data_IF_801940129180
#
_entry.id   IF_801940129180
#
_cell.length_a   1.000
_cell.length_b   1.000
_cell.length_c   1.000
_cell.angle_alpha   90.00
_cell.angle_beta   90.00
_cell.angle_gamma   90.00
#
_symmetry.space_group_name_H-M   'P 1'
#
loop_
_entity.id
_entity.type
_entity.pdbx_description
1 polymer ?
#
# COMPACT_ATOMS: atom_id res chain seq x y z
N UNK A 1 -13.72 30.32 -4.65
CA UNK A 1 -14.79 28.83 -5.51
C UNK A 1 -13.65 28.36 -6.47
N UNK A 2 -13.81 27.21 -5.63
CA UNK A 2 -13.19 26.31 -6.53
C UNK A 2 -13.90 26.15 -7.67
N UNK A 3 -13.13 25.81 -9.10
CA UNK A 3 -13.34 25.28 -10.31
C UNK A 3 -13.02 24.05 -10.55
N UNK A 4 -13.76 23.08 -11.61
CA UNK A 4 -13.81 21.97 -12.44
C UNK A 4 -14.28 20.98 -11.20
N UNK A 5 -15.06 20.67 -10.37
CA UNK A 5 -15.51 20.26 -9.10
C UNK A 5 -16.56 19.45 -9.29
N UNK A 6 -16.73 18.23 -9.11
CA UNK A 6 -17.51 17.10 -9.00
C UNK A 6 -18.13 16.79 -7.75
N UNK A 7 -19.25 17.47 -7.08
CA UNK A 7 -19.20 16.86 -5.60
C UNK A 7 -21.26 16.89 -5.95
N UNK A 8 -21.12 15.21 -5.40
CA UNK A 8 -22.02 14.60 -5.63
C UNK A 8 -22.30 13.73 -3.98
N UNK A 9 -23.32 14.29 -2.99
CA UNK A 9 -23.86 13.26 -2.24
C UNK A 9 -23.84 14.27 -0.92
N UNK A 10 -25.19 13.55 0.16
CA UNK A 10 -24.92 14.28 1.39
C UNK A 10 -23.32 14.73 1.92
N UNK A 11 -23.16 15.98 2.62
CA UNK A 11 -21.95 16.52 2.86
C UNK A 11 -20.55 15.78 2.27
N UNK A 12 -20.86 15.93 1.02
CA UNK A 12 -19.79 15.99 0.08
C UNK A 12 -18.61 17.18 0.26
N UNK A 13 -17.38 17.05 0.27
CA UNK A 13 -16.49 18.17 0.08
C UNK A 13 -16.95 19.42 1.21
N UNK A 14 -17.88 18.92 2.25
CA UNK A 14 -18.54 20.02 2.75
C UNK A 14 -17.81 21.26 3.29
N UNK A 15 -16.69 21.40 3.49
CA UNK A 15 -15.42 22.72 4.02
C UNK A 15 -14.50 22.64 2.67
N UNK A 16 -14.65 22.24 1.65
CA UNK A 16 -14.10 22.91 0.17
C UNK A 16 -14.44 24.04 0.24
N UNK A 17 -13.54 25.09 0.10
CA UNK A 17 -14.47 26.21 -0.62
C UNK A 17 -13.80 26.44 -1.47
N UNK A 18 -12.27 26.53 -1.66
CA UNK A 18 -11.85 26.89 -2.68
C UNK A 18 -10.73 26.09 -3.43
N UNK A 19 -10.70 25.08 -3.57
CA UNK A 19 -10.08 23.61 -3.79
C UNK A 19 -10.55 23.62 -5.53
N UNK A 20 -9.39 23.20 -6.50
CA UNK A 20 -9.86 22.98 -7.91
C UNK A 20 -9.48 21.33 -8.59
N UNK A 21 -10.70 20.81 -9.45
CA UNK A 21 -9.72 20.46 -10.18
C UNK A 21 -10.41 18.57 -9.16
N UNK A 22 -11.50 18.20 -8.32
CA UNK A 22 -11.49 17.36 -7.41
C UNK A 22 -13.11 16.74 -8.52
N UNK A 23 -12.96 15.20 -7.88
CA UNK A 23 -14.43 14.03 -7.94
C UNK A 23 -14.29 14.04 -6.50
N UNK A 24 -15.80 13.62 -6.22
CA UNK A 24 -16.17 13.84 -4.70
C UNK A 24 -17.69 12.93 -4.74
N UNK A 25 -17.41 11.70 -4.80
CA UNK A 25 -19.21 11.07 -4.71
C UNK A 25 -19.39 10.43 -3.20
N UNK A 26 -20.15 10.63 -2.58
CA UNK A 26 -20.79 10.07 -1.54
C UNK A 26 -20.94 10.39 -0.39
N UNK A 27 -22.09 10.32 0.50
CA UNK A 27 -22.14 10.77 1.87
C UNK A 27 -20.89 10.61 2.84
N UNK A 28 -20.58 12.04 2.87
CA UNK A 28 -19.29 12.60 4.07
C UNK A 28 -18.04 11.84 3.18
N UNK A 29 -17.71 11.82 1.81
CA UNK A 29 -17.19 11.96 0.95
C UNK A 29 -16.17 12.67 1.16
N UNK A 30 -14.68 13.03 1.63
CA UNK A 30 -13.75 14.07 1.61
C UNK A 30 -14.29 15.55 2.60
N UNK A 31 -15.11 14.95 3.36
CA UNK A 31 -15.84 15.98 3.80
C UNK A 31 -15.41 16.89 4.84
N UNK A 32 -13.80 16.89 5.16
CA UNK A 32 -12.95 17.56 5.77
C UNK A 32 -11.78 18.01 4.94
N UNK A 33 -11.92 18.20 3.52
CA UNK A 33 -11.33 18.36 2.21
C UNK A 33 -11.05 19.90 2.52
N UNK A 34 -9.99 20.48 2.22
CA UNK A 34 -9.95 21.96 1.99
C UNK A 34 -8.33 22.26 1.71
N UNK A 35 -7.71 21.86 0.32
CA UNK A 35 -6.84 22.42 -0.05
C UNK A 35 -6.36 23.82 -0.45
N UNK A 36 -7.01 24.78 -0.11
CA UNK A 36 -7.00 26.11 0.06
C UNK A 36 -7.29 26.34 -1.30
N UNK A 37 -6.31 27.33 -1.79
CA UNK A 37 -6.34 28.09 -3.33
C UNK A 37 -5.70 26.80 -4.49
N UNK A 38 -5.35 26.05 -3.83
CA UNK A 38 -4.49 24.69 -4.53
C UNK A 38 -5.33 23.79 -5.07
N UNK A 39 -5.17 23.09 -6.30
CA UNK A 39 -5.82 22.44 -7.46
C UNK A 39 -5.15 20.94 -6.31
N UNK A 40 -6.74 20.49 -6.54
CA UNK A 40 -6.65 19.12 -5.28
C UNK A 40 -6.01 17.37 -5.93
N UNK A 41 -6.85 18.07 -7.81
CA UNK A 41 -6.44 16.41 -8.16
C UNK A 41 -7.15 15.09 -7.15
N UNK A 42 -8.08 15.04 -7.31
CA UNK A 42 -8.46 14.10 -5.95
C UNK A 42 -9.71 13.51 -6.03
N UNK A 43 -9.74 12.41 -6.47
CA UNK A 43 -10.97 11.04 -6.90
C UNK A 43 -11.18 10.59 -5.67
N UNK A 44 -12.63 10.49 -4.83
CA UNK A 44 -13.08 10.14 -3.42
C UNK A 44 -13.88 9.36 -4.03
N UNK A 45 -14.57 8.24 -4.23
CA UNK A 45 -15.42 7.96 -4.16
C UNK A 45 -16.00 6.99 -3.23
N UNK A 46 -17.10 7.12 -2.63
CA UNK A 46 -18.06 6.31 -1.32
C UNK A 46 -17.81 7.17 -0.26
N UNK A 47 -19.03 6.09 0.53
CA UNK A 47 -19.48 6.78 2.21
C UNK A 47 -18.12 6.91 3.04
N UNK A 48 -17.78 8.37 3.40
CA UNK A 48 -16.74 8.49 4.48
C UNK A 48 -15.32 8.06 3.60
N UNK A 49 -14.98 8.21 2.39
CA UNK A 49 -13.59 8.07 1.61
C UNK A 49 -12.93 9.09 1.43
N UNK A 50 -11.98 9.64 2.19
CA UNK A 50 -11.14 10.80 2.47
C UNK A 50 -11.81 11.87 3.40
N UNK A 51 -12.32 11.11 4.49
CA UNK A 51 -13.23 12.16 4.91
C UNK A 51 -12.28 13.08 5.89
N UNK A 52 -11.30 12.87 6.38
CA UNK A 52 -10.19 13.52 6.53
C UNK A 52 -8.68 14.11 5.69
N UNK A 53 -9.06 14.05 4.70
CA UNK A 53 -8.09 14.11 3.68
C UNK A 53 -7.71 15.79 3.60
N UNK A 54 -7.81 16.55 4.52
CA UNK A 54 -7.55 18.08 4.51
C UNK A 54 -6.76 18.67 3.28
N UNK A 55 -6.25 18.52 3.43
CA UNK A 55 -4.59 19.40 2.42
C UNK A 55 -4.36 18.15 1.31
N UNK A 56 -4.63 17.00 1.51
CA UNK A 56 -3.46 15.80 0.93
C UNK A 56 -4.06 15.79 -0.83
N UNK A 57 -3.18 16.05 -1.72
CA UNK A 57 -3.64 15.78 -2.55
C UNK A 57 -3.17 14.83 -3.78
N UNK A 58 -3.67 15.02 -5.00
CA UNK A 58 -3.42 13.52 -5.90
C UNK A 58 -4.05 12.38 -5.56
N UNK A 59 -4.87 12.11 -4.56
CA UNK A 59 -5.49 10.36 -3.99
C UNK A 59 -6.39 10.14 -5.14
N UNK A 60 -6.21 8.78 -5.31
CA UNK A 60 -7.10 8.69 -5.31
C UNK A 60 -7.74 7.28 -4.22
N UNK A 61 -9.11 7.65 -3.84
CA UNK A 61 -9.43 6.78 -2.48
C UNK A 61 -11.00 6.17 -2.96
N UNK A 62 -11.50 4.96 -3.34
CA UNK A 62 -12.74 4.33 -4.00
C UNK A 62 -13.11 3.50 -2.90
N UNK A 63 -14.09 3.37 -2.22
CA UNK A 63 -15.10 2.50 -1.46
C UNK A 63 -15.41 3.10 0.09
N UNK A 64 -16.14 2.00 0.19
CA UNK A 64 -16.38 2.74 1.71
C UNK A 64 -15.24 2.59 2.76
N UNK A 65 -15.25 3.92 3.20
CA UNK A 65 -13.89 4.90 4.24
C UNK A 65 -12.27 4.12 3.59
N UNK A 66 -12.34 4.35 2.09
CA UNK A 66 -11.00 4.10 1.22
C UNK A 66 -10.48 5.84 2.04
N UNK A 67 -8.73 4.96 2.43
CA UNK A 67 -8.20 6.37 2.95
C UNK A 67 -9.20 7.48 3.33
N UNK A 68 -9.65 7.14 4.63
CA UNK A 68 -10.52 7.55 5.61
C UNK A 68 -9.70 8.45 6.43
N UNK A 69 -8.93 8.10 6.92
CA UNK A 69 -7.43 8.55 8.02
C UNK A 69 -8.04 9.02 9.19
N UNK A 70 -7.11 9.98 9.57
CA UNK A 70 -7.58 10.73 11.13
C UNK A 70 -7.39 12.28 10.96
N UNK A 71 -7.92 13.11 11.94
CA UNK A 71 -7.78 13.99 11.82
C UNK A 71 -6.77 15.23 11.31
N UNK A 72 -6.31 16.10 10.40
CA UNK A 72 -5.70 16.80 10.37
C UNK A 72 -4.37 16.20 9.04
N UNK A 73 -5.13 15.11 8.28
CA UNK A 73 -4.26 14.43 6.97
C UNK A 73 -3.52 15.54 6.01
N UNK A 74 -2.35 15.15 5.48
CA UNK A 74 -1.81 15.78 4.46
C UNK A 74 -0.93 15.02 3.64
N UNK A 75 -1.84 13.95 3.74
CA UNK A 75 -0.95 12.45 2.36
C UNK A 75 -1.19 12.96 1.42
N UNK A 76 -0.71 12.64 0.23
CA UNK A 76 -0.70 12.94 -1.20
C UNK A 76 -0.33 11.43 -1.96
N UNK A 77 -0.85 11.82 -3.56
CA UNK A 77 -0.48 10.51 -4.29
C UNK A 77 -0.67 9.17 -4.16
N UNK A 78 -2.03 8.96 -3.35
CA UNK A 78 -1.88 7.77 -2.70
C UNK A 78 -3.08 7.52 -3.16
N UNK A 79 -3.33 5.70 -4.28
CA UNK A 79 -4.25 5.23 -4.64
C UNK A 79 -4.95 3.89 -3.60
N UNK A 80 -5.89 4.03 -2.96
CA UNK A 80 -6.64 3.07 -1.88
C UNK A 80 -7.88 2.53 -2.71
N UNK A 81 -8.04 1.37 -2.98
CA UNK A 81 -9.31 1.09 -3.97
C UNK A 81 -9.32 -0.13 -3.14
N UNK A 82 -10.75 -0.37 -2.07
CA UNK A 82 -11.50 -1.27 -1.97
C UNK A 82 -11.98 -0.59 -0.03
N UNK A 83 -12.94 -1.42 0.27
CA UNK A 83 -13.25 -1.13 1.91
C UNK A 83 -12.66 -1.23 2.91
N UNK A 84 -12.10 0.27 3.27
CA UNK A 84 -11.40 0.46 4.53
C UNK A 84 -9.53 0.31 3.80
N UNK A 85 -9.61 0.03 2.19
CA UNK A 85 -8.27 0.50 2.23
C UNK A 85 -7.50 1.44 2.51
N UNK A 86 -5.87 1.54 2.98
CA UNK A 86 -5.71 2.80 3.58
C UNK A 86 -6.38 3.43 4.59
N UNK A 87 -7.06 2.75 6.01
CA UNK A 87 -8.09 3.58 6.57
C UNK A 87 -7.63 4.29 7.61
N UNK A 88 -6.16 3.97 7.63
CA UNK A 88 -5.18 4.86 9.14
C UNK A 88 -4.34 5.41 8.52
N UNK A 89 -4.43 6.04 7.18
CA UNK A 89 -3.48 6.73 6.74
C UNK A 89 -3.28 8.03 7.51
N UNK A 90 -2.09 8.97 8.17
CA UNK A 90 -2.00 10.08 7.99
C UNK A 90 -1.51 11.06 7.10
N UNK A 91 0.32 10.78 6.99
CA UNK A 91 1.23 11.19 6.40
C UNK A 91 1.79 11.08 5.57
N UNK A 92 1.32 9.57 5.41
CA UNK A 92 2.06 8.65 4.13
C UNK A 92 2.02 9.03 2.64
N UNK A 93 2.81 9.24 1.70
CA UNK A 93 2.74 9.46 0.46
C UNK A 93 3.20 8.43 -0.38
N UNK A 94 2.76 8.43 -2.03
CA UNK A 94 2.84 7.46 -2.97
C UNK A 94 2.37 5.97 -2.46
N UNK A 95 1.78 6.03 -1.97
CA UNK A 95 1.23 4.24 -1.49
C UNK A 95 0.38 3.78 -2.70
N UNK A 96 0.29 2.47 -2.91
CA UNK A 96 -0.80 1.66 -3.68
C UNK A 96 -1.69 0.65 -3.35
N UNK A 97 -2.74 0.56 -2.84
CA UNK A 97 -3.01 -0.70 -2.23
C UNK A 97 -4.61 -1.15 -2.69
N UNK A 98 -4.78 -2.00 -3.39
CA UNK A 98 -5.95 -2.61 -3.89
C UNK A 98 -6.35 -4.09 -3.10
N UNK A 99 -7.73 -3.65 -3.03
CA UNK A 99 -8.05 -4.91 -1.79
C UNK A 99 -9.16 -4.49 -0.79
N UNK A 100 -9.70 -5.25 -0.26
CA UNK A 100 -10.33 -4.72 1.29
C UNK A 100 -9.38 -4.68 2.54
N UNK A 101 -9.31 -3.49 3.36
CA UNK A 101 -8.45 -3.31 4.47
C UNK A 101 -7.47 -3.58 4.04
N UNK A 102 -6.51 -3.43 2.52
CA UNK A 102 -5.49 -3.25 1.75
C UNK A 102 -4.79 -1.89 2.70
N UNK A 103 -3.38 -2.33 3.15
CA UNK A 103 -2.90 -0.95 3.35
C UNK A 103 -3.69 -0.37 4.83
N UNK A 104 -4.43 -1.52 5.49
CA UNK A 104 -5.62 -0.71 6.43
C UNK A 104 -4.47 0.20 7.34
N UNK A 105 -3.36 -0.27 8.34
CA UNK A 105 -2.68 0.06 9.35
C UNK A 105 -1.22 1.21 8.68
N UNK A 106 -1.35 1.16 6.90
CA UNK A 106 -0.59 2.38 7.01
C UNK A 106 -1.09 3.41 7.40
N UNK A 107 0.17 4.41 8.26
CA UNK A 107 -0.32 5.85 8.76
C UNK A 107 0.95 6.73 7.96
N UNK A 108 2.38 6.81 7.96
CA UNK A 108 3.27 7.73 7.61
C UNK A 108 4.18 6.89 6.39
N UNK A 109 4.27 5.47 6.44
CA UNK A 109 4.54 5.17 5.55
C UNK A 109 4.74 5.39 3.99
N UNK A 110 5.63 5.23 3.47
CA UNK A 110 5.80 6.21 2.02
C UNK A 110 6.29 5.08 0.78
N UNK A 111 5.81 5.09 -0.54
CA UNK A 111 5.99 4.25 -1.60
C UNK A 111 5.80 2.70 -1.46
N UNK A 112 5.12 2.18 -0.36
CA UNK A 112 4.08 1.06 -0.40
C UNK A 112 3.32 1.22 -1.57
N UNK A 113 3.32 -0.97 -1.84
CA UNK A 113 2.32 -0.99 -2.30
C UNK A 113 1.69 -2.75 -1.58
N UNK A 114 0.38 -2.65 -1.75
CA UNK A 114 -0.45 -3.74 -1.61
C UNK A 114 -1.71 -4.42 -2.10
N UNK A 115 -1.49 -5.35 -2.95
CA UNK A 115 -2.53 -5.87 -3.82
C UNK A 115 -2.80 -7.35 -3.01
N UNK A 116 -4.61 -7.11 -3.07
CA UNK A 116 -5.22 -8.40 -1.82
C UNK A 116 -5.75 -8.08 -1.01
N UNK A 117 -6.92 -8.20 -0.04
CA UNK A 117 -7.63 -8.49 1.02
C UNK A 117 -6.45 -8.56 2.36
N UNK A 118 -6.29 -7.58 3.07
CA UNK A 118 -5.22 -7.30 4.04
C UNK A 118 -3.86 -7.25 3.70
N UNK A 119 -3.35 -7.19 2.63
CA UNK A 119 -2.21 -6.72 2.51
C UNK A 119 -1.68 -6.16 3.19
N UNK A 120 -0.19 -5.79 3.94
CA UNK A 120 0.25 -4.64 4.88
C UNK A 120 -0.56 -4.56 6.21
N UNK A 121 -0.52 -5.39 6.39
CA UNK A 121 -1.21 -5.81 7.89
C UNK A 121 -0.83 -6.50 8.92
N UNK A 122 -0.82 -6.51 9.96
CA UNK A 122 0.12 -7.08 10.65
C UNK A 122 0.38 -9.05 10.49
N UNK A 123 -0.60 -9.95 9.36
CA UNK A 123 -0.46 -11.13 9.38
C UNK A 123 -0.07 -11.33 8.21
N UNK A 124 0.26 -10.18 7.23
CA UNK A 124 0.92 -10.31 5.69
C UNK A 124 2.18 -11.06 5.35
N UNK A 125 3.12 -11.18 4.67
CA UNK A 125 4.27 -11.43 4.56
C UNK A 125 4.88 -10.16 4.66
N UNK A 126 6.17 -10.13 5.68
CA UNK A 126 6.42 -9.38 6.05
C UNK A 126 6.02 -8.23 7.08
N UNK A 127 5.01 -8.80 7.56
CA UNK A 127 4.24 -8.55 8.57
C UNK A 127 3.59 -6.72 8.50
N UNK A 128 2.96 -6.25 9.64
CA UNK A 128 2.50 -4.70 9.31
C UNK A 128 3.37 -3.32 8.78
N UNK A 129 3.37 -2.88 8.36
CA UNK A 129 4.06 -1.56 6.78
C UNK A 129 3.69 -0.31 7.79
N UNK A 130 2.86 -0.09 8.83
CA UNK A 130 2.37 1.27 9.58
C UNK A 130 2.96 2.52 8.84
N UNK A 131 4.45 2.59 9.29
CA UNK A 131 5.11 4.08 9.01
C UNK A 131 6.71 2.99 8.42
N UNK A 132 6.95 1.90 7.82
CA UNK A 132 7.79 1.70 7.00
C UNK A 132 7.60 2.07 5.65
N UNK A 133 8.28 1.96 4.66
CA UNK A 133 8.62 2.51 3.22
C UNK A 133 9.23 1.63 2.24
N UNK A 134 9.13 1.73 0.91
CA UNK A 134 9.71 1.23 0.31
C UNK A 134 9.26 -0.58 -0.05
N UNK A 135 8.17 -1.05 0.46
CA UNK A 135 7.73 -2.70 0.72
C UNK A 135 6.35 -2.99 -0.61
N UNK A 136 6.34 -3.92 -0.90
CA UNK A 136 5.60 -4.37 -1.75
C UNK A 136 5.26 -5.74 -1.22
N UNK A 137 3.52 -5.48 -1.20
CA UNK A 137 3.03 -6.88 -0.65
C UNK A 137 2.25 -7.67 -1.17
N UNK A 138 2.14 -8.78 -1.46
CA UNK A 138 1.06 -9.40 -2.57
C UNK A 138 0.72 -10.99 -1.59
N UNK A 139 -0.96 -10.13 -1.48
CA UNK A 139 -2.17 -11.32 -0.26
C UNK A 139 -1.49 -11.03 1.32
N UNK A 140 -2.41 -11.69 1.85
CA UNK A 140 -1.93 -11.99 3.20
C UNK A 140 -1.20 -13.22 3.83
N UNK A 141 -1.75 -13.38 4.83
CA UNK A 141 -1.47 -15.10 5.42
C UNK A 141 -2.36 -16.13 5.16
N UNK A 142 -3.21 -15.77 4.37
CA UNK A 142 -4.13 -16.69 3.66
C UNK A 142 -3.59 -17.41 2.40
N UNK A 143 -2.94 -16.56 1.62
CA UNK A 143 -2.55 -16.57 0.45
C UNK A 143 -1.56 -17.80 0.50
N UNK A 144 -2.46 -19.10 -0.10
CA UNK A 144 -1.61 -20.13 -0.01
C UNK A 144 -0.52 -20.44 -1.80
N UNK A 145 -1.11 -20.17 -2.55
CA UNK A 145 -0.21 -19.74 -4.18
C UNK A 145 0.42 -18.51 -4.61
N UNK A 146 0.87 -18.40 -5.22
CA UNK A 146 0.99 -17.11 -5.87
C UNK A 146 1.22 -17.93 -7.46
N UNK A 147 0.63 -18.29 -8.06
CA UNK A 147 0.19 -18.71 -9.94
C UNK A 147 1.07 -17.86 -10.77
N UNK A 148 2.54 -17.55 -11.61
CA UNK A 148 2.58 -16.66 -12.47
C UNK A 148 3.04 -17.75 -13.45
N UNK A 149 2.73 -17.01 -14.68
CA UNK A 149 3.11 -17.95 -16.35
C UNK A 149 4.32 -18.16 -16.55
N UNK A 150 5.44 -17.10 -15.79
CA UNK A 150 7.03 -16.78 -15.81
C UNK A 150 7.62 -16.55 -14.28
N UNK A 151 8.54 -17.40 -14.22
CA UNK A 151 9.27 -16.65 -13.05
C UNK A 151 9.74 -15.57 -12.66
N UNK A 152 9.08 -15.27 -11.29
CA UNK A 152 10.12 -14.17 -10.57
C UNK A 152 11.23 -14.21 -10.96
N UNK A 153 11.56 -12.68 -11.49
CA UNK A 153 13.09 -12.72 -11.33
C UNK A 153 13.79 -12.03 -10.54
N UNK A 154 14.49 -12.48 -9.52
CA UNK A 154 14.78 -11.29 -8.28
C UNK A 154 15.95 -10.74 -9.23
N UNK A 155 16.45 -9.51 -9.11
CA UNK A 155 17.47 -9.25 -9.48
C UNK A 155 18.74 -8.78 -8.57
N UNK A 156 19.58 -10.14 -9.11
CA UNK A 156 20.97 -10.76 -8.29
C UNK A 156 21.96 -10.41 -9.61
N UNK A 157 22.62 -9.45 -9.30
CA UNK A 157 23.42 -9.44 -10.95
C UNK A 157 25.36 -9.65 -10.04
N UNK A 158 26.10 -10.60 -10.43
CA UNK A 158 28.00 -9.99 -10.10
C UNK A 158 27.91 -8.41 -9.95
N UNK A 159 27.84 -7.49 -10.37
CA UNK A 159 27.82 -6.16 -9.98
C UNK A 159 27.01 -5.66 -8.66
N UNK A 160 26.14 -6.24 -8.32
CA UNK A 160 25.40 -6.04 -6.99
C UNK A 160 26.09 -6.98 -5.82
N UNK A 161 27.30 -7.53 -6.32
CA UNK A 161 28.06 -7.92 -4.81
C UNK A 161 29.43 -6.96 -4.97
N UNK A 162 29.96 -7.30 -3.87
CA UNK A 162 31.29 -6.44 -3.26
C UNK A 162 32.00 -7.17 -2.76
N UNK A 163 33.05 -7.09 -2.56
CA UNK A 163 34.28 -7.90 -1.34
C UNK A 163 33.87 -9.29 -1.63
N UNK A 164 34.49 -9.68 -3.02
CA UNK A 164 34.82 -11.08 -3.28
C UNK A 164 36.27 -11.44 -2.75
N UNK A 165 36.14 -12.42 -2.21
CA UNK A 165 37.61 -13.23 -1.81
C UNK A 165 37.91 -14.41 -2.09
N UNK A 166 38.81 -14.50 -2.31
CA UNK A 166 39.19 -15.95 -2.60
C UNK A 166 39.05 -17.05 -1.83
N UNK A 167 38.04 -18.12 -1.98
CA UNK A 167 37.96 -19.31 -1.01
C UNK A 167 39.21 -19.99 -0.58
N UNK A 168 39.54 -19.55 0.47
CA UNK A 168 41.01 -20.38 1.16
C UNK A 168 40.75 -21.92 1.58
N UNK A 169 39.77 -22.55 0.97
CA UNK A 169 39.01 -24.11 1.36
C UNK A 169 39.81 -24.78 -0.16
N UNK A 170 40.81 -25.54 0.44
CA UNK A 170 41.44 -26.78 -0.34
C UNK A 170 41.04 -27.71 -0.55
N UNK A 171 41.34 -28.97 -1.71
CA UNK A 171 40.98 -30.34 -1.19
C UNK A 171 40.29 -30.81 -0.19
N UNK A 172 40.88 -30.38 0.87
CA UNK A 172 39.97 -31.75 2.10
C UNK A 172 39.11 -31.24 2.54
N UNK A 173 38.85 -29.99 2.16
CA UNK A 173 37.20 -29.06 2.71
C UNK A 173 36.40 -29.96 1.62
N UNK A 174 36.61 -29.89 0.67
CA UNK A 174 35.73 -30.57 -0.77
C UNK A 174 35.24 -32.00 -0.43
N UNK A 175 36.67 -33.05 0.11
CA UNK A 175 36.40 -34.20 0.69
C UNK A 175 35.76 -34.13 1.87
N UNK A 176 35.08 -33.72 2.68
CA UNK A 176 34.83 -33.14 3.98
C UNK A 176 33.15 -33.16 3.19
N UNK A 177 32.85 -32.47 2.32
CA UNK A 177 31.51 -32.12 1.75
C UNK A 177 30.54 -34.02 2.03
N UNK A 178 29.70 -33.99 2.67
CA UNK A 178 28.68 -34.95 2.48
C UNK A 178 27.64 -34.54 1.73
N UNK A 179 27.60 -35.02 0.28
CA UNK A 179 26.16 -34.23 -0.02
C UNK A 179 24.99 -34.99 0.07
N UNK A 180 23.66 -34.12 -0.04
CA UNK A 180 22.98 -34.83 0.52
C UNK A 180 21.72 -35.29 -0.89
N UNK A 181 20.65 -35.66 -0.86
CA UNK A 181 19.66 -35.91 -1.74
C UNK A 181 18.32 -35.63 -0.51
N UNK A 182 17.54 -34.73 -0.77
CA UNK A 182 16.13 -34.78 0.19
C UNK A 182 14.97 -34.67 -1.53
N UNK A 183 13.64 -34.81 -0.53
CA UNK A 183 12.27 -34.08 -0.82
C UNK A 183 11.76 -33.67 -0.16
N UNK A 184 11.08 -32.35 -1.11
CA UNK A 184 10.46 -31.58 -0.22
C UNK A 184 9.41 -32.05 0.24
N UNK A 185 9.37 -31.87 1.65
CA UNK A 185 7.97 -32.31 2.21
C UNK A 185 7.21 -31.08 2.22
N UNK A 186 5.83 -31.13 2.23
CA UNK A 186 4.60 -29.93 2.62
C UNK A 186 4.34 -29.59 3.98
N UNK A 187 4.58 -28.08 3.74
CA UNK A 187 4.66 -27.89 5.25
C UNK A 187 3.29 -28.39 5.87
N UNK A 188 2.42 -29.05 5.46
CA UNK A 188 1.23 -29.71 6.12
C UNK A 188 1.68 -30.53 7.52
N UNK A 189 2.50 -30.86 6.96
CA UNK A 189 3.17 -32.44 7.92
C UNK A 189 4.11 -31.45 9.41
N UNK A 190 3.81 -30.62 9.74
CA UNK A 190 4.38 -29.53 10.41
C UNK A 190 3.63 -28.49 11.53
N UNK A 191 1.98 -28.99 10.96
CA UNK A 191 1.87 -27.79 11.97
C UNK A 191 1.09 -28.83 13.31
#
# INVERSE_FOLDING_TARGET
TGQENVYIGYGAATTDDQSDANVVIGSLAGAEMNHGDATGFTTIVGYQAGFYNVTGTSNTYIGYRAGHGSANQSNATNTAVGREAMLQVTTGGTNSFLGSAAGLGVTSGSNNFGIGADSGRSGSPGGGIASSSNIGVLGDENISSLNCQVALTVASDERDKTDFVDLDLGLDFVKALEPVTYYWDKRSKYG
#
